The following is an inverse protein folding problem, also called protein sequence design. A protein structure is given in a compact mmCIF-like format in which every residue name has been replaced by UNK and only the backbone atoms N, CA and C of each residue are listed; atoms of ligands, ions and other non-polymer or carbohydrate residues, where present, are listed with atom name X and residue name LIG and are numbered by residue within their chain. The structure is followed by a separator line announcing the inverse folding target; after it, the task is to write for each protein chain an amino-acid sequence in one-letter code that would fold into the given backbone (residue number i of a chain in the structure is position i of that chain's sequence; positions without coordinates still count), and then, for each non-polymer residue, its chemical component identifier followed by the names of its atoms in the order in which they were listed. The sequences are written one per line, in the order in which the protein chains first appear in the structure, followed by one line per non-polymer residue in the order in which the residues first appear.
data_IF_113401600863
#
_entry.id   IF_113401600863
#
_cell.length_a   1.000
_cell.length_b   1.000
_cell.length_c   1.000
_cell.angle_alpha   90.00
_cell.angle_beta   90.00
_cell.angle_gamma   90.00
#
_symmetry.space_group_name_H-M   'P 1'
#
loop_
_entity.id
_entity.type
_entity.pdbx_description
1 polymer ?
#
# COMPACT_ATOMS: atom_id res chain seq x y z
N UNK A 1 -6.75 15.57 -2.40
CA UNK A 1 -5.37 15.44 -1.84
C UNK A 1 -5.07 14.95 -2.45
N UNK A 2 -3.73 14.80 -3.53
CA UNK A 2 -2.72 14.37 -4.24
C UNK A 2 -1.96 13.39 -3.51
N UNK A 3 -1.90 12.42 -3.42
CA UNK A 3 -0.48 11.35 -2.59
C UNK A 3 -0.04 10.86 -3.41
N UNK A 4 1.34 10.44 -3.22
CA UNK A 4 2.27 9.32 -4.18
C UNK A 4 2.16 8.27 -3.36
N UNK A 5 1.86 6.79 -3.84
CA UNK A 5 2.52 5.85 -4.00
C UNK A 5 4.02 5.43 -3.58
N UNK A 6 4.47 4.97 -2.52
CA UNK A 6 6.35 4.88 -2.03
C UNK A 6 7.05 3.88 -3.13
N UNK A 7 5.92 2.80 -3.61
CA UNK A 7 6.04 2.18 -4.05
C UNK A 7 6.61 2.43 -5.44
N UNK A 8 5.31 2.15 -6.39
CA UNK A 8 5.36 2.92 -7.77
C UNK A 8 5.45 3.89 -8.03
N UNK A 9 5.80 4.89 -7.14
CA UNK A 9 5.42 6.73 -7.78
C UNK A 9 4.07 7.30 -8.33
N UNK A 10 3.00 6.47 -8.27
CA UNK A 10 1.89 6.79 -8.81
C UNK A 10 1.41 7.87 -8.06
N UNK A 11 0.44 8.70 -8.47
CA UNK A 11 -0.30 9.83 -8.07
C UNK A 11 -1.65 9.68 -7.92
N UNK A 12 -2.69 9.52 -6.86
CA UNK A 12 -3.84 8.92 -6.71
C UNK A 12 -4.59 10.38 -5.83
N UNK A 13 -5.82 10.95 -5.99
CA UNK A 13 -6.17 11.71 -5.62
C UNK A 13 -7.03 11.50 -4.36
N UNK A 14 -6.97 11.22 -3.23
CA UNK A 14 -7.62 10.52 -1.76
C UNK A 14 -8.53 11.65 -1.67
N UNK A 15 -10.15 11.59 -1.81
CA UNK A 15 -10.56 11.98 -1.36
C UNK A 15 -11.04 11.86 0.02
N UNK A 16 -11.68 12.82 0.96
CA UNK A 16 -12.26 12.69 2.06
C UNK A 16 -12.69 11.11 2.75
N UNK A 17 -13.51 10.16 1.72
CA UNK A 17 -13.86 9.14 2.01
C UNK A 17 -13.34 7.83 2.12
N UNK A 18 -12.04 8.09 1.71
CA UNK A 18 -10.91 7.38 1.55
C UNK A 18 -10.18 6.69 3.05
N UNK A 19 -10.21 5.63 3.62
CA UNK A 19 -9.67 5.08 4.72
C UNK A 19 -8.53 5.66 5.30
N UNK A 20 -7.12 5.62 4.14
CA UNK A 20 -5.81 6.63 4.31
C UNK A 20 -6.43 8.10 4.13
N UNK A 21 -7.53 8.55 4.26
CA UNK A 21 -7.39 10.23 4.40
C UNK A 21 -7.21 10.86 5.67
N UNK A 22 -7.44 10.17 6.78
CA UNK A 22 -7.40 10.65 8.13
C UNK A 22 -6.31 11.00 8.53
N UNK A 23 -5.38 9.34 7.86
CA UNK A 23 -4.16 9.26 8.72
C UNK A 23 -3.00 9.94 8.01
N UNK A 24 -3.52 10.54 6.79
CA UNK A 24 -2.61 11.03 5.71
C UNK A 24 -2.70 12.32 6.01
N UNK A 25 -3.89 12.87 6.19
CA UNK A 25 -3.88 14.16 7.06
C UNK A 25 -3.45 14.78 7.93
N UNK A 26 -3.20 13.65 9.51
CA UNK A 26 -2.63 13.89 10.17
C UNK A 26 -0.97 13.92 10.44
N UNK A 27 -0.50 13.30 9.58
CA UNK A 27 1.03 12.56 9.45
C UNK A 27 1.30 12.97 8.38
N UNK A 28 1.97 13.90 7.51
CA UNK A 28 1.89 14.56 5.90
C UNK A 28 3.39 13.50 5.64
N UNK A 29 3.50 12.67 6.40
CA UNK A 29 5.18 12.39 6.36
C UNK A 29 4.71 10.47 6.26
N UNK A 30 3.80 10.40 6.42
CA UNK A 30 3.13 9.11 6.32
C UNK A 30 3.28 7.99 4.86
N UNK A 31 3.89 7.00 4.77
CA UNK A 31 4.44 6.08 3.92
C UNK A 31 2.83 5.58 3.42
N UNK A 32 2.68 6.36 1.88
CA UNK A 32 1.35 6.34 1.22
C UNK A 32 1.91 4.73 0.51
N UNK A 33 0.98 3.07 0.17
CA UNK A 33 0.95 2.76 -0.32
C UNK A 33 -0.30 2.40 -1.22
N UNK A 34 0.09 2.77 -2.77
CA UNK A 34 -1.75 2.45 -3.05
C UNK A 34 -1.88 0.99 -2.94
N UNK A 35 -3.32 1.00 -3.21
CA UNK A 35 -4.22 -0.53 -3.42
C UNK A 35 -3.76 -1.34 -4.34
N UNK A 36 -2.71 -1.29 -5.40
CA UNK A 36 -2.20 -2.26 -6.46
C UNK A 36 -0.97 -2.77 -5.53
N UNK A 37 -0.16 -2.02 -5.08
CA UNK A 37 0.85 -2.28 -4.81
C UNK A 37 0.91 -2.81 -3.25
N UNK A 38 -0.06 -2.86 -2.52
CA UNK A 38 -0.44 -3.46 -1.11
C UNK A 38 -0.59 -5.02 -1.33
N UNK A 39 -1.48 -5.59 -2.58
CA UNK A 39 -2.27 -6.32 -3.01
C UNK A 39 -0.91 -7.14 -3.60
N UNK A 40 -0.08 -6.32 -4.30
CA UNK A 40 1.24 -7.32 -4.92
C UNK A 40 2.08 -7.69 -3.68
N UNK A 41 2.50 -6.86 -2.42
CA UNK A 41 3.17 -7.11 -1.42
C UNK A 41 2.40 -8.26 -0.69
N UNK A 42 1.72 -8.26 -0.48
CA UNK A 42 0.57 -9.27 0.28
C UNK A 42 0.65 -10.60 -0.49
N UNK A 43 0.22 -10.72 -1.90
CA UNK A 43 0.16 -11.80 -2.67
C UNK A 43 1.62 -12.25 -2.78
N UNK A 44 2.72 -11.44 -2.41
CA UNK A 44 4.74 -12.06 -2.70
C UNK A 44 4.39 -12.38 -1.51
N UNK A 45 4.04 -11.99 -0.36
CA UNK A 45 4.63 -12.27 1.18
C UNK A 45 4.10 -13.44 1.68
N UNK A 46 2.44 -13.62 1.25
CA UNK A 46 1.87 -15.30 1.07
C UNK A 46 2.50 -16.47 0.34
N UNK A 47 2.98 -16.30 -0.70
CA UNK A 47 4.07 -16.67 -1.78
C UNK A 47 5.53 -17.38 -1.20
N UNK A 48 6.32 -16.49 -0.42
CA UNK A 48 7.17 -16.84 0.55
C UNK A 48 7.09 -17.54 1.69
N UNK A 49 5.70 -16.85 2.77
CA UNK A 49 5.24 -18.18 3.47
C UNK A 49 5.23 -19.76 3.07
N UNK A 50 4.55 -19.84 1.90
CA UNK A 50 4.18 -21.29 1.37
C UNK A 50 5.47 -22.15 2.00
N UNK A 51 4.88 -23.34 2.56
CA UNK A 51 6.33 -24.11 3.17
C UNK A 51 6.50 -24.71 2.14
N UNK A 52 8.00 -24.86 1.79
CA UNK A 52 8.80 -25.73 1.24
C UNK A 52 8.38 -26.97 1.36
N UNK A 53 7.59 -27.64 -0.23
CA UNK A 53 7.43 -28.76 0.00
C UNK A 53 8.69 -29.80 0.87
N UNK A 54 8.43 -30.68 1.47
CA UNK A 54 9.69 -31.38 2.15
C UNK A 54 10.07 -32.20 0.57
N UNK A 55 11.07 -32.59 0.06
CA UNK A 55 11.84 -33.32 -0.50
C UNK A 55 11.33 -34.57 -0.28
#
# INVERSE_FOLDING_TARGET
MEVRCAICSKKEEITKIHKDFQRIRQEPKLVYICSQCSKKVKYQAREEQKPKKPL
#
